data_IF_350195702014
#
_entry.id   IF_350195702014
#
_cell.length_a   1.000
_cell.length_b   1.000
_cell.length_c   1.000
_cell.angle_alpha   90.00
_cell.angle_beta   90.00
_cell.angle_gamma   90.00
#
_symmetry.space_group_name_H-M   'P 1'
#
loop_
_entity.id
_entity.type
_entity.pdbx_description
1 polymer ?
#
# COMPACT_ATOMS: atom_id res chain seq x y z
N UNK A 1 -4.33 23.23 11.71
CA UNK A 1 -4.64 23.15 10.23
C UNK A 1 -4.68 21.25 9.86
N UNK A 2 -5.88 21.69 8.95
CA UNK A 2 -6.23 20.39 7.91
C UNK A 2 -4.81 19.51 7.49
N UNK A 3 -4.27 18.23 7.60
CA UNK A 3 -3.01 17.74 6.80
C UNK A 3 -3.79 16.53 5.82
N UNK A 4 -3.26 16.92 4.85
CA UNK A 4 -4.26 16.05 3.48
C UNK A 4 -3.30 15.28 3.32
N UNK A 5 -3.70 14.12 2.74
CA UNK A 5 -3.33 12.80 2.23
C UNK A 5 -4.01 12.86 0.79
N UNK A 6 -3.72 13.11 -0.24
CA UNK A 6 -4.24 12.41 -1.27
C UNK A 6 -3.98 11.14 -1.88
N UNK A 7 -5.36 10.15 -1.87
CA UNK A 7 -4.95 8.79 -2.07
C UNK A 7 -5.66 8.96 -3.38
N UNK A 8 -5.12 7.33 -4.01
CA UNK A 8 -5.63 7.64 -5.68
C UNK A 8 -5.15 5.82 -6.05
N UNK A 9 -6.67 5.21 -6.01
CA UNK A 9 -6.74 4.09 -5.79
C UNK A 9 -8.18 3.48 -5.96
N UNK A 10 -8.25 1.53 -6.58
CA UNK A 10 -10.01 1.52 -6.69
C UNK A 10 -10.80 1.81 -5.45
N UNK A 11 -11.95 1.37 -5.64
CA UNK A 11 -12.93 1.64 -4.81
C UNK A 11 -14.30 0.70 -4.94
N UNK A 12 -14.41 0.46 -4.07
CA UNK A 12 -15.56 -0.77 -4.02
C UNK A 12 -16.71 -0.33 -3.04
N UNK A 13 -18.01 -0.23 -3.45
CA UNK A 13 -19.35 0.24 -2.57
C UNK A 13 -20.00 -0.89 -1.72
N UNK A 14 -19.51 -1.71 -1.53
CA UNK A 14 -19.77 -2.69 -0.18
C UNK A 14 -18.16 -3.64 -0.41
N UNK A 15 -17.55 -3.73 0.59
CA UNK A 15 -16.25 -4.14 1.54
C UNK A 15 -15.58 -3.04 1.43
N UNK A 16 -14.23 -3.41 2.03
CA UNK A 16 -13.19 -2.43 2.05
C UNK A 16 -11.92 -3.64 1.31
N UNK A 17 -11.64 -2.33 0.08
CA UNK A 17 -10.63 -2.42 -0.81
C UNK A 17 -9.92 -0.97 -1.17
N UNK A 18 -8.63 -1.04 -1.68
CA UNK A 18 -8.66 0.15 -2.37
C UNK A 18 -9.07 1.61 -1.46
N UNK A 19 -9.27 2.86 -1.92
CA UNK A 19 -9.80 3.60 -0.96
C UNK A 19 -10.85 3.45 0.15
N UNK A 20 -11.89 2.36 -0.08
CA UNK A 20 -12.78 2.04 1.18
C UNK A 20 -11.77 1.45 2.03
N UNK A 21 -11.00 0.41 1.80
CA UNK A 21 -10.18 0.62 3.15
C UNK A 21 -8.72 1.37 3.62
N UNK A 22 -8.43 1.95 2.54
CA UNK A 22 -7.36 3.23 3.18
C UNK A 22 -7.84 4.58 3.52
N UNK A 23 -9.41 5.15 3.43
CA UNK A 23 -9.56 6.43 4.13
C UNK A 23 -10.16 6.63 5.44
N UNK A 24 -10.83 5.48 5.91
CA UNK A 24 -10.84 5.40 7.19
C UNK A 24 -9.48 5.20 8.43
N UNK A 25 -8.75 4.63 7.98
CA UNK A 25 -7.46 4.26 8.61
C UNK A 25 -6.91 5.46 8.86
N UNK A 26 -6.81 6.28 7.75
CA UNK A 26 -5.88 7.75 7.45
C UNK A 26 -6.56 8.92 8.35
N UNK A 27 -8.08 8.77 8.19
CA UNK A 27 -8.81 9.65 9.11
C UNK A 27 -8.80 9.22 10.42
N UNK A 28 -8.61 8.21 10.58
CA UNK A 28 -8.11 8.26 12.63
C UNK A 28 -7.22 8.27 12.88
N UNK A 29 -6.01 8.16 11.93
CA UNK A 29 -4.98 8.78 12.23
C UNK A 29 -4.77 10.23 11.95
N UNK A 30 -5.93 11.00 12.26
CA UNK A 30 -6.23 12.47 11.74
C UNK A 30 -5.52 13.07 10.65
N UNK A 31 -5.90 12.38 9.38
CA UNK A 31 -5.97 13.38 8.10
C UNK A 31 -6.53 13.24 7.57
N UNK A 32 -7.26 14.13 6.80
CA UNK A 32 -7.91 14.67 5.62
C UNK A 32 -7.79 13.94 4.13
N UNK A 33 -8.28 12.73 3.94
CA UNK A 33 -8.03 12.05 2.83
C UNK A 33 -8.25 13.10 1.81
N UNK A 34 -7.88 13.23 0.74
CA UNK A 34 -8.25 13.81 -0.99
C UNK A 34 -8.50 12.31 -1.34
N UNK A 35 -9.65 11.94 -2.04
CA UNK A 35 -9.82 11.07 -2.42
C UNK A 35 -10.43 10.64 -4.49
N UNK A 36 -9.23 10.42 -5.15
CA UNK A 36 -9.53 10.30 -6.06
C UNK A 36 -9.73 8.34 -6.73
N UNK A 37 -11.02 8.02 -7.15
CA UNK A 37 -10.91 6.65 -7.38
C UNK A 37 -10.48 6.30 -8.82
N UNK A 38 -9.53 5.28 -9.04
CA UNK A 38 -9.28 4.55 -10.46
C UNK A 38 -10.45 3.57 -11.29
N UNK A 39 -11.33 3.16 -9.97
CA UNK A 39 -12.42 2.27 -10.45
C UNK A 39 -13.20 2.48 -9.72
N UNK A 40 -14.88 2.02 -9.62
CA UNK A 40 -15.89 1.81 -8.62
C UNK A 40 -16.44 1.18 -9.55
N UNK A 41 -16.46 -0.38 -8.24
CA UNK A 41 -16.92 -1.48 -8.72
C UNK A 41 -18.03 -2.16 -6.93
N UNK A 42 -19.04 -2.61 -7.29
CA UNK A 42 -19.80 -2.72 -6.44
C UNK A 42 -19.23 -3.72 -5.16
N UNK A 43 -18.17 -4.60 -5.65
CA UNK A 43 -17.20 -5.27 -4.30
C UNK A 43 -16.25 -5.86 -5.01
N UNK A 44 -15.00 -6.38 -4.26
CA UNK A 44 -14.02 -6.71 -4.73
C UNK A 44 -14.29 -8.01 -5.98
N UNK A 45 -13.09 -7.90 -6.63
CA UNK A 45 -13.38 -8.62 -8.08
C UNK A 45 -12.93 -10.51 -7.81
N UNK A 46 -12.46 -10.49 -6.24
CA UNK A 46 -12.47 -11.78 -5.87
C UNK A 46 -14.11 -12.53 -5.41
N UNK A 47 -14.78 -12.17 -5.10
CA UNK A 47 -16.38 -12.03 -5.13
C UNK A 47 -16.99 -12.75 -6.54
N UNK A 48 -17.76 -14.03 -6.74
CA UNK A 48 -18.44 -14.56 -7.89
C UNK A 48 -18.84 -13.68 -9.13
N UNK A 49 -19.35 -12.54 -8.63
CA UNK A 49 -19.96 -11.57 -9.55
C UNK A 49 -19.19 -10.15 -8.99
N UNK A 50 -19.46 -9.19 -9.69
CA UNK A 50 -18.96 -7.92 -9.38
C UNK A 50 -19.79 -6.96 -10.89
N UNK A 51 -20.31 -5.93 -10.52
CA UNK A 51 -20.32 -4.79 -11.26
C UNK A 51 -19.16 -3.64 -11.06
N UNK A 52 -19.64 -2.76 -12.14
CA UNK A 52 -19.14 -1.40 -11.98
C UNK A 52 -17.62 -0.99 -13.54
N UNK A 53 -17.34 0.10 -13.14
CA UNK A 53 -16.10 -0.01 -14.52
C UNK A 53 -14.80 0.56 -13.77
N UNK A 54 -14.10 0.58 -14.73
CA UNK A 54 -12.60 1.71 -14.94
C UNK A 54 -12.68 3.06 -15.24
N UNK A 55 -12.54 3.83 -14.53
CA UNK A 55 -12.84 5.08 -14.92
C UNK A 55 -11.52 5.57 -15.62
N UNK A 56 -12.09 6.64 -16.88
CA UNK A 56 -11.43 7.16 -18.31
C UNK A 56 -9.96 7.91 -17.26
N UNK A 57 -8.77 8.16 -18.24
CA UNK A 57 -7.84 9.24 -17.56
C UNK A 57 -8.45 10.61 -17.95
N UNK A 58 -8.86 10.92 -18.65
CA UNK A 58 -10.12 12.39 -18.79
C UNK A 58 -10.94 12.09 -18.05
N UNK A 59 -11.33 11.02 -17.22
CA UNK A 59 -12.32 11.57 -16.01
C UNK A 59 -11.77 11.96 -14.60
N UNK A 60 -10.39 11.18 -14.76
CA UNK A 60 -9.26 11.00 -13.35
C UNK A 60 -8.84 12.83 -13.61
N UNK A 61 -8.09 13.46 -14.99
CA UNK A 61 -7.79 14.44 -15.08
C UNK A 61 -8.66 15.88 -14.80
N UNK A 62 -9.70 15.38 -15.00
CA UNK A 62 -10.91 16.83 -14.75
C UNK A 62 -10.90 16.43 -13.39
N UNK A 63 -11.14 15.36 -12.47
CA UNK A 63 -11.52 15.35 -10.69
C UNK A 63 -10.33 16.02 -10.38
N UNK A 64 -9.16 15.92 -10.96
CA UNK A 64 -7.34 16.23 -10.13
C UNK A 64 -7.59 18.03 -10.40
N UNK A 65 -7.94 18.35 -11.35
CA UNK A 65 -8.11 20.09 -12.13
C UNK A 65 -9.05 20.67 -11.07
N UNK A 66 -10.39 19.99 -10.48
CA UNK A 66 -10.69 20.53 -9.87
C UNK A 66 -10.06 20.71 -8.15
N UNK A 67 -9.55 20.01 -8.15
CA UNK A 67 -8.63 19.98 -6.74
C UNK A 67 -7.60 21.23 -6.87
N UNK A 68 -6.58 21.17 -7.82
CA UNK A 68 -6.07 22.27 -8.12
C UNK A 68 -6.42 23.58 -8.25
N UNK A 69 -7.59 24.00 -8.69
CA UNK A 69 -8.34 25.26 -8.58
C UNK A 69 -8.62 25.37 -6.98
N UNK A 70 -8.91 24.49 -6.51
CA UNK A 70 -9.22 24.83 -4.86
C UNK A 70 -7.46 25.08 -4.27
N UNK A 71 -6.44 24.49 -4.93
CA UNK A 71 -5.26 25.46 -4.19
C UNK A 71 -4.66 24.63 -3.33
N UNK A 72 -4.66 23.19 -3.70
CA UNK A 72 -4.83 22.27 -2.43
C UNK A 72 -3.57 21.18 -2.67
N UNK A 73 -2.68 21.68 -3.77
CA UNK A 73 -1.48 20.85 -4.39
C UNK A 73 -0.40 21.31 -3.31
N UNK A 74 -0.26 22.19 -2.63
CA UNK A 74 0.72 22.61 -2.07
C UNK A 74 0.42 22.50 -0.25
N UNK A 75 -0.48 21.61 0.12
CA UNK A 75 -1.15 21.81 1.34
C UNK A 75 -0.69 19.77 1.46
N UNK A 76 -1.02 19.16 0.02
CA UNK A 76 -0.41 17.69 0.75
C UNK A 76 0.68 17.29 0.98
N UNK A 77 0.51 16.37 2.30
CA UNK A 77 1.60 16.14 2.91
C UNK A 77 2.17 14.48 2.56
N UNK A 78 1.11 14.01 1.96
CA UNK A 78 1.16 12.74 1.23
C UNK A 78 0.53 12.08 0.44
N UNK A 79 0.86 11.67 -0.62
CA UNK A 79 0.25 10.59 -1.53
C UNK A 79 0.25 9.47 -1.48
N UNK A 80 -0.69 8.33 -1.50
CA UNK A 80 -1.07 7.28 -1.41
C UNK A 80 -1.61 6.46 -2.88
N UNK A 81 -0.74 5.72 -4.05
CA UNK A 81 -1.58 5.51 -5.19
C UNK A 81 -1.17 3.64 -4.92
N UNK A 82 -2.33 3.34 -5.43
CA UNK A 82 -2.30 2.15 -5.70
C UNK A 82 -3.10 1.20 -6.65
N UNK A 83 -3.91 0.82 -6.46
CA UNK A 83 -4.31 -0.30 -7.91
C UNK A 83 -4.46 0.25 -9.13
N UNK A 84 -4.25 0.46 -10.31
CA UNK A 84 -4.63 1.57 -11.24
C UNK A 84 -5.84 1.41 -11.88
N UNK A 85 -5.88 -0.05 -12.34
CA UNK A 85 -7.18 -0.28 -13.26
C UNK A 85 -6.37 -0.29 -15.08
N UNK A 86 -5.54 0.65 -15.08
CA UNK A 86 -5.37 0.93 -16.37
C UNK A 86 -3.92 1.66 -16.39
N UNK A 87 -2.73 1.57 -17.14
CA UNK A 87 -1.33 2.07 -17.57
C UNK A 87 -2.16 3.36 -17.77
N UNK A 88 -2.59 4.17 -18.36
CA UNK A 88 -2.75 5.50 -18.28
C UNK A 88 -3.00 6.16 -17.27
N UNK A 89 -3.99 5.78 -16.38
CA UNK A 89 -3.89 6.25 -14.86
C UNK A 89 -2.69 6.12 -14.52
N UNK A 90 -1.62 5.34 -14.85
CA UNK A 90 -0.82 5.49 -14.12
C UNK A 90 0.45 6.53 -14.48
N UNK A 91 -0.07 6.96 -15.31
CA UNK A 91 0.78 8.23 -16.12
C UNK A 91 0.39 9.48 -15.92
N UNK A 92 -0.83 9.23 -14.99
CA UNK A 92 -1.94 10.22 -14.40
C UNK A 92 -1.08 10.59 -12.74
N UNK A 93 -0.63 9.16 -12.31
CA UNK A 93 -0.18 9.31 -11.19
C UNK A 93 0.95 10.11 -10.67
N UNK A 94 2.03 9.07 -12.23
CA UNK A 94 3.52 10.02 -12.15
C UNK A 94 3.05 11.55 -12.47
N UNK A 95 2.80 12.49 -12.89
CA UNK A 95 2.40 13.84 -13.24
C UNK A 95 2.06 14.51 -12.00
N UNK A 96 0.64 13.70 -11.28
CA UNK A 96 0.26 14.08 -9.92
C UNK A 96 1.53 14.37 -8.93
N UNK A 97 2.43 12.68 -8.77
CA UNK A 97 3.43 13.28 -8.03
C UNK A 97 4.39 14.29 -8.02
N UNK A 98 4.98 14.32 -9.42
CA UNK A 98 5.57 15.37 -9.59
C UNK A 98 5.25 16.46 -9.51
N UNK A 99 3.66 17.34 -9.84
CA UNK A 99 3.43 18.15 -9.33
C UNK A 99 3.08 18.74 -7.72
N UNK A 100 2.56 17.51 -7.14
CA UNK A 100 2.46 17.41 -5.53
C UNK A 100 4.07 17.86 -5.63
N UNK A 101 5.18 17.47 -5.68
CA UNK A 101 6.52 17.32 -5.07
C UNK A 101 7.08 19.18 -5.16
N UNK A 102 6.63 19.13 -6.53
CA UNK A 102 6.67 20.71 -6.88
C UNK A 102 6.47 21.51 -6.28
N UNK A 103 5.18 21.21 -5.65
CA UNK A 103 4.33 22.70 -4.77
C UNK A 103 4.27 22.33 -3.30
N UNK A 104 4.78 21.54 -3.06
CA UNK A 104 5.73 20.71 -1.82
C UNK A 104 6.62 19.42 -1.50
N UNK A 105 7.99 20.44 -1.53
CA UNK A 105 9.06 19.48 -0.79
C UNK A 105 9.39 18.26 -0.41
N UNK A 106 8.39 18.48 0.65
CA UNK A 106 8.08 17.39 1.92
C UNK A 106 6.90 16.65 1.46
N UNK A 107 6.01 16.75 0.82
CA UNK A 107 5.43 15.60 0.84
C UNK A 107 5.74 14.23 0.12
N UNK A 108 5.27 12.91 0.74
CA UNK A 108 5.76 11.84 0.81
C UNK A 108 4.94 11.04 0.06
N UNK A 109 5.13 10.21 -1.13
CA UNK A 109 4.30 9.21 -1.92
C UNK A 109 4.78 8.58 -1.24
N UNK A 110 3.69 7.17 -1.27
CA UNK A 110 4.08 5.94 -1.41
C UNK A 110 3.43 5.25 -2.42
N UNK A 111 4.06 4.44 -2.79
CA UNK A 111 3.40 3.69 -4.16
C UNK A 111 3.30 1.98 -3.74
N UNK A 112 1.95 1.47 -3.63
CA UNK A 112 1.56 0.13 -3.75
C UNK A 112 1.57 -0.13 -4.86
N UNK A 113 2.52 -1.03 -5.64
CA UNK A 113 2.72 -1.65 -6.77
C UNK A 113 1.66 -2.99 -6.92
N UNK A 114 0.60 -2.69 -6.89
CA UNK A 114 -0.71 -3.74 -6.84
C UNK A 114 -0.25 -4.29 -8.23
N UNK A 115 -0.42 -5.60 -8.54
CA UNK A 115 0.16 -6.20 -9.45
C UNK A 115 -0.92 -7.94 -9.41
N UNK A 116 -0.26 -8.58 -8.49
CA UNK A 116 -0.59 -9.42 -7.75
C UNK A 116 -0.15 -10.11 -6.62
N UNK A 117 -0.32 -11.43 -6.04
CA UNK A 117 -0.44 -12.30 -4.88
C UNK A 117 0.63 -14.18 -5.40
N UNK A 118 0.49 -14.50 -4.20
CA UNK A 118 1.50 -15.82 -4.39
C UNK A 118 -0.14 -16.75 -5.06
N UNK A 119 -1.32 -15.91 -4.22
CA UNK A 119 -2.33 -17.41 -4.07
C UNK A 119 -3.43 -17.02 -5.48
N UNK A 120 -3.48 -16.21 -6.18
CA UNK A 120 -3.64 -15.53 -7.57
C UNK A 120 -2.94 -15.15 -9.03
N UNK A 121 -1.82 -15.26 -8.68
CA UNK A 121 -0.83 -14.68 -9.64
C UNK A 121 -1.07 -13.49 -10.12
N UNK A 122 -0.85 -13.26 -11.00
CA UNK A 122 -1.12 -11.38 -11.58
C UNK A 122 -2.68 -11.35 -11.70
N UNK A 123 -2.91 -10.78 -11.20
CA UNK A 123 -4.60 -10.31 -11.56
C UNK A 123 -4.71 -8.84 -11.79
N UNK A 124 -3.88 -7.71 -12.64
CA UNK A 124 -4.04 -6.78 -13.15
C UNK A 124 -3.75 -7.03 -14.86
N UNK A 125 -3.85 -6.14 -15.49
CA UNK A 125 -4.19 -6.03 -17.12
C UNK A 125 -2.78 -6.09 -17.28
N UNK A 126 -2.64 -6.62 -18.42
CA UNK A 126 -1.15 -7.52 -18.76
C UNK A 126 0.12 -6.27 -19.46
N UNK A 127 -0.32 -5.15 -19.52
CA UNK A 127 0.20 -3.70 -19.45
C UNK A 127 0.84 -3.14 -18.40
N UNK A 128 0.01 -3.53 -17.21
CA UNK A 128 0.24 -2.56 -15.88
C UNK A 128 1.89 -3.31 -15.16
N UNK A 129 2.30 -4.23 -15.89
CA UNK A 129 3.81 -4.86 -14.70
C UNK A 129 4.67 -4.44 -15.25
N UNK A 130 4.87 -4.16 -16.64
CA UNK A 130 5.52 -3.52 -17.49
C UNK A 130 5.76 -2.21 -17.42
N UNK A 131 4.52 -1.57 -17.35
CA UNK A 131 4.41 -0.05 -16.58
C UNK A 131 5.04 0.28 -15.15
N UNK A 132 4.58 -0.78 -14.36
CA UNK A 132 5.09 -0.23 -13.31
C UNK A 132 6.69 -0.69 -13.27
N UNK A 133 7.61 -1.78 -13.70
CA UNK A 133 8.68 -1.74 -14.56
C UNK A 133 9.56 -0.57 -14.99
N UNK A 134 9.09 0.50 -15.97
CA UNK A 134 9.62 1.60 -16.85
C UNK A 134 9.50 2.84 -16.22
N UNK A 135 8.47 3.02 -15.16
CA UNK A 135 8.28 4.18 -14.41
C UNK A 135 8.18 3.82 -12.92
N UNK A 136 7.80 2.89 -12.23
CA UNK A 136 8.08 3.07 -10.49
C UNK A 136 9.41 2.88 -9.83
N UNK A 137 10.49 1.56 -11.06
CA UNK A 137 11.64 1.81 -10.19
C UNK A 137 12.75 2.94 -11.07
N UNK A 138 12.77 3.65 -10.85
CA UNK A 138 13.14 4.95 -10.94
C UNK A 138 13.74 6.10 -9.99
N UNK A 139 13.17 5.55 -8.28
CA UNK A 139 13.11 6.57 -7.46
C UNK A 139 12.13 7.91 -7.38
N UNK A 140 11.14 8.05 -8.39
CA UNK A 140 10.65 8.75 -7.84
C UNK A 140 9.37 8.55 -6.85
N UNK A 141 9.08 7.64 -6.23
CA UNK A 141 8.15 7.48 -5.23
C UNK A 141 9.16 7.14 -3.70
N UNK A 142 8.80 8.01 -2.71
CA UNK A 142 9.57 8.00 -1.62
C UNK A 142 9.35 6.84 -0.56
N UNK A 143 8.00 5.98 -1.00
CA UNK A 143 8.11 4.82 -0.18
C UNK A 143 7.41 3.95 -1.52
N UNK A 144 7.63 2.76 -1.46
CA UNK A 144 6.76 1.77 -2.01
C UNK A 144 6.74 0.48 -0.70
N UNK A 145 5.68 -0.25 -1.32
CA UNK A 145 5.33 -1.63 -0.72
C UNK A 145 4.87 -2.94 -1.16
N UNK A 146 5.95 -3.78 -2.19
CA UNK A 146 5.61 -4.61 -2.76
C UNK A 146 5.62 -5.72 -2.12
N UNK A 147 4.51 -6.60 -2.06
CA UNK A 147 4.25 -8.37 -1.30
C UNK A 147 5.47 -9.01 -2.29
N UNK A 148 6.05 -10.14 -1.55
CA UNK A 148 7.34 -11.04 -2.29
C UNK A 148 6.76 -11.41 -3.67
N UNK A 149 6.09 -11.44 -4.04
CA UNK A 149 5.37 -11.90 -5.18
C UNK A 149 5.31 -10.85 -6.42
N UNK A 150 5.09 -9.72 -6.03
CA UNK A 150 5.30 -8.51 -6.77
C UNK A 150 6.81 -7.56 -6.67
N UNK A 151 7.59 -8.29 -5.81
CA UNK A 151 8.96 -8.02 -5.44
C UNK A 151 9.88 -8.78 -6.72
N UNK A 152 9.74 -10.42 -6.54
CA UNK A 152 10.02 -11.07 -7.76
C UNK A 152 9.28 -11.04 -8.89
N UNK A 153 8.34 -10.30 -9.26
CA UNK A 153 7.86 -9.80 -10.44
C UNK A 153 8.78 -8.45 -11.23
N UNK A 154 8.82 -7.60 -10.06
CA UNK A 154 9.73 -6.41 -10.48
C UNK A 154 10.75 -6.89 -10.73
N UNK A 155 11.83 -7.39 -10.18
CA UNK A 155 13.01 -8.43 -10.05
C UNK A 155 13.47 -9.03 -11.04
N UNK A 156 12.68 -9.58 -11.75
CA UNK A 156 12.65 -10.96 -12.66
C UNK A 156 13.22 -11.89 -11.34
N UNK A 157 13.43 -12.16 -10.49
CA UNK A 157 14.52 -13.02 -9.43
C UNK A 157 13.24 -13.80 -8.13
N UNK A 158 13.38 -14.96 -7.86
CA UNK A 158 13.31 -15.41 -7.16
C UNK A 158 13.88 -15.32 -5.54
N UNK A 159 13.15 -14.71 -4.31
CA UNK A 159 13.25 -14.96 -3.22
C UNK A 159 13.44 -15.76 -2.72
N UNK A 160 14.84 -16.50 -1.89
CA UNK A 160 14.97 -17.70 -1.13
C UNK A 160 15.34 -17.36 0.01
N UNK A 161 16.26 -15.70 0.38
CA UNK A 161 16.18 -15.93 2.15
C UNK A 161 15.48 -14.80 2.14
N UNK A 162 15.32 -13.69 3.33
CA UNK A 162 14.88 -12.31 4.19
C UNK A 162 16.00 -11.58 3.45
N UNK A 163 17.62 -12.37 3.69
CA UNK A 163 18.60 -11.37 3.30
C UNK A 163 18.82 -11.08 1.63
N UNK A 164 18.57 -11.73 0.85
CA UNK A 164 17.97 -11.73 -0.59
C UNK A 164 16.91 -10.74 -1.24
N UNK A 165 16.15 -10.81 -0.10
CA UNK A 165 14.79 -9.84 -0.38
C UNK A 165 15.33 -8.60 0.24
N UNK A 166 16.17 -8.28 1.07
CA UNK A 166 16.86 -6.94 1.45
C UNK A 166 17.52 -6.26 0.52
N UNK A 167 18.48 -7.41 0.06
CA UNK A 167 18.88 -6.72 -0.94
C UNK A 167 18.51 -6.22 -2.46
N UNK A 168 17.62 -7.28 -2.64
CA UNK A 168 16.76 -7.22 -3.56
C UNK A 168 16.25 -6.09 -3.93
N UNK A 169 15.46 -5.55 -2.56
CA UNK A 169 14.49 -4.62 -2.28
C UNK A 169 15.68 -2.76 -2.45
N UNK A 170 16.49 -3.30 -2.18
CA UNK A 170 17.71 -1.88 -1.96
C UNK A 170 18.14 -1.85 -3.40
N UNK A 171 18.65 -2.57 -3.93
CA UNK A 171 18.92 -2.51 -5.76
C UNK A 171 17.80 -1.94 -6.66
N UNK A 172 17.05 -2.27 -6.33
CA UNK A 172 15.56 -1.95 -6.79
C UNK A 172 15.08 -0.53 -6.89
N UNK A 173 14.89 -0.18 -5.24
CA UNK A 173 14.26 0.84 -4.51
C UNK A 173 15.08 2.12 -3.95
N UNK A 174 16.13 1.55 -3.02
CA UNK A 174 16.48 2.56 -2.20
C UNK A 174 17.61 2.85 -2.78
N UNK A 175 18.56 2.14 -3.42
CA UNK A 175 19.76 2.98 -3.85
C UNK A 175 19.21 3.76 -5.14
N UNK A 176 17.87 3.76 -5.64
CA UNK A 176 17.40 4.48 -6.65
C UNK A 176 16.67 5.64 -6.13
N UNK A 177 16.70 5.89 -4.95
CA UNK A 177 16.42 7.32 -4.04
C UNK A 177 15.13 7.02 -3.18
N UNK A 178 14.11 5.87 -3.14
CA UNK A 178 13.21 5.64 -2.58
C UNK A 178 14.00 5.44 -1.41
N UNK A 179 13.37 6.16 0.08
CA UNK A 179 13.70 6.20 1.08
C UNK A 179 13.08 5.05 2.44
N UNK A 180 11.95 4.16 1.75
CA UNK A 180 11.45 3.32 2.70
C UNK A 180 10.75 2.04 1.65
N UNK A 181 11.45 0.69 1.76
CA UNK A 181 10.61 -0.02 0.60
C UNK A 181 9.98 -1.00 1.80
N UNK A 182 8.50 -1.30 1.91
CA UNK A 182 8.10 -2.60 3.12
C UNK A 182 8.04 -3.71 1.78
N UNK A 183 8.28 -4.65 2.30
CA UNK A 183 8.02 -6.25 1.64
C UNK A 183 7.17 -6.49 2.64
N UNK A 184 6.11 -7.26 1.89
CA UNK A 184 5.36 -7.80 2.70
C UNK A 184 4.99 -9.18 2.55
N UNK A 185 4.29 -10.09 3.52
CA UNK A 185 4.08 -11.67 2.79
C UNK A 185 4.92 -12.19 2.45
N UNK A 186 6.50 -12.07 3.73
CA UNK A 186 7.63 -12.91 2.49
C UNK A 186 7.78 -14.67 3.51
N UNK A 187 7.57 -15.38 2.33
CA UNK A 187 7.54 -17.15 2.74
C UNK A 187 8.95 -17.73 2.06
N UNK A 188 10.05 -16.80 2.16
CA UNK A 188 11.27 -17.57 1.91
C UNK A 188 11.59 -18.75 3.07
N UNK A 189 11.99 -19.69 2.34
CA UNK A 189 12.34 -21.07 3.25
C UNK A 189 13.05 -20.75 4.59
N UNK A 190 13.73 -20.09 4.76
CA UNK A 190 14.28 -19.48 6.01
C UNK A 190 12.84 -18.78 7.08
N UNK A 191 11.91 -18.42 6.98
CA UNK A 191 10.86 -17.86 7.47
C UNK A 191 9.97 -19.07 7.71
N UNK A 192 9.75 -19.32 9.14
CA UNK A 192 9.10 -20.53 9.60
C UNK A 192 7.67 -20.70 9.11
N UNK A 193 7.15 -21.61 8.97
CA UNK A 193 6.07 -21.73 8.21
C UNK A 193 4.72 -21.19 8.70
N UNK A 194 4.87 -21.44 10.30
CA UNK A 194 3.59 -20.77 10.98
C UNK A 194 3.69 -19.37 11.17
N UNK A 195 4.14 -18.39 10.44
CA UNK A 195 4.62 -17.05 11.08
C UNK A 195 4.76 -16.12 9.31
N UNK A 196 4.40 -14.74 9.40
CA UNK A 196 4.37 -14.14 8.83
C UNK A 196 5.30 -13.10 8.77
N UNK A 197 6.64 -12.58 7.85
CA UNK A 197 7.03 -11.64 7.93
C UNK A 197 6.75 -10.96 7.07
N UNK A 198 7.55 -9.44 7.62
CA UNK A 198 7.03 -8.06 7.26
C UNK A 198 8.56 -7.09 6.85
N UNK A 199 9.12 -7.11 6.13
CA UNK A 199 10.11 -5.73 6.33
C UNK A 199 9.76 -4.36 5.81
N UNK A 200 10.67 -3.28 6.56
CA UNK A 200 11.17 -1.90 6.05
C UNK A 200 12.46 -2.41 5.98
N UNK A 201 13.29 -1.33 4.99
CA UNK A 201 13.92 -1.39 4.55
C UNK A 201 14.55 -0.01 3.67
N UNK A 202 15.52 0.40 4.11
CA UNK A 202 16.10 1.59 4.01
C UNK A 202 17.48 1.69 3.41
N UNK A 203 18.04 2.89 3.14
CA UNK A 203 19.50 2.33 2.62
C UNK A 203 20.55 2.08 3.79
N UNK A 204 20.27 2.22 4.61
CA UNK A 204 21.08 2.19 5.75
C UNK A 204 20.77 0.43 6.70
N UNK A 205 19.28 0.35 6.82
CA UNK A 205 19.37 0.03 8.00
C UNK A 205 17.54 -0.92 7.15
N UNK A 206 17.50 -2.22 7.85
CA UNK A 206 16.78 -3.23 7.99
C UNK A 206 15.94 -3.51 9.13
N UNK A 207 14.66 -3.23 9.24
CA UNK A 207 13.88 -4.38 9.90
C UNK A 207 12.96 -5.62 9.66
N UNK A 208 12.59 -6.40 10.61
CA UNK A 208 11.83 -7.53 10.41
C UNK A 208 10.87 -7.10 11.58
N UNK A 209 9.21 -7.55 10.94
CA UNK A 209 8.34 -7.52 12.17
C UNK A 209 7.86 -8.90 11.75
N UNK A 210 7.90 -10.15 12.66
CA UNK A 210 7.50 -11.35 12.61
C UNK A 210 6.32 -11.76 13.12
N UNK A 211 4.96 -12.26 12.76
CA UNK A 211 3.71 -11.84 13.88
C UNK A 211 3.79 -13.74 13.40
N UNK A 212 2.60 -14.14 14.36
CA UNK A 212 2.28 -15.57 14.11
C UNK A 212 1.04 -15.90 12.67
N UNK A 213 1.19 -16.92 11.98
CA UNK A 213 -0.01 -17.07 10.57
C UNK A 213 -1.18 -16.77 11.66
N UNK A 214 -2.08 -16.24 10.98
CA UNK A 214 -3.18 -16.89 11.43
C UNK A 214 -4.04 -16.85 9.76
N UNK A 215 -4.25 -17.86 10.11
CA UNK A 215 -5.04 -18.64 8.62
C UNK A 215 -6.65 -17.95 8.15
N UNK A 216 -6.72 -17.45 7.57
CA UNK A 216 -8.26 -17.26 7.31
C UNK A 216 -8.23 -17.60 5.80
N UNK A 217 -9.52 -18.79 5.43
CA UNK A 217 -10.10 -19.34 3.91
C UNK A 217 -11.48 -18.58 3.95
N UNK A 218 -11.44 -17.83 2.79
CA UNK A 218 -10.72 -17.59 2.45
C UNK A 218 -9.75 -16.27 3.11
N UNK A 219 -8.35 -15.89 2.16
CA UNK A 219 -7.90 -14.62 2.23
C UNK A 219 -8.16 -13.17 2.73
N UNK A 220 -7.89 -12.71 3.58
CA UNK A 220 -8.91 -11.40 3.66
C UNK A 220 -8.05 -10.68 2.18
N UNK A 221 -9.22 -9.30 1.93
CA UNK A 221 -9.34 -8.57 0.88
C UNK A 221 -8.88 -7.33 1.59
N UNK A 222 -7.98 -6.73 1.41
CA UNK A 222 -7.52 -5.05 1.70
C UNK A 222 -6.66 -5.29 3.25
N UNK A 223 -6.08 -5.79 3.05
CA UNK A 223 -4.66 -6.20 4.13
C UNK A 223 -3.62 -5.07 3.21
N UNK A 224 -3.57 -5.32 1.88
CA UNK A 224 -2.22 -4.21 1.39
C UNK A 224 -2.27 -2.79 1.49
N UNK A 225 -3.97 -2.36 1.26
CA UNK A 225 -4.23 -0.74 1.23
C UNK A 225 -4.35 -0.56 2.56
N UNK A 226 -5.09 -1.16 3.60
CA UNK A 226 -4.93 -1.29 5.18
C UNK A 226 -3.49 -0.95 5.77
N UNK A 227 -2.57 -1.46 5.69
CA UNK A 227 -0.86 -1.85 5.37
C UNK A 227 -0.46 -0.23 4.95
N UNK A 228 -0.24 0.17 3.30
CA UNK A 228 -0.43 1.42 2.85
C UNK A 228 -0.60 2.47 3.64
N UNK A 229 -1.79 2.62 3.70
CA UNK A 229 -2.52 3.70 4.74
C UNK A 229 -2.19 4.01 6.65
N UNK A 230 -2.11 3.42 6.73
CA UNK A 230 -1.54 2.88 8.47
C UNK A 230 -0.06 3.32 8.13
N UNK A 231 0.83 2.28 7.49
CA UNK A 231 2.25 2.63 6.91
C UNK A 231 2.41 4.18 6.70
N UNK A 232 2.07 4.68 5.75
CA UNK A 232 1.91 6.06 5.40
C UNK A 232 1.81 7.02 6.26
N UNK A 233 0.32 7.03 6.76
CA UNK A 233 0.32 8.14 8.21
C UNK A 233 0.89 8.10 9.31
N UNK A 234 1.44 7.03 9.45
CA UNK A 234 2.42 6.61 10.78
C UNK A 234 3.79 7.36 10.30
N UNK A 235 4.39 6.98 9.33
CA UNK A 235 5.48 7.29 8.67
C UNK A 235 5.47 9.29 8.55
N UNK A 236 4.84 9.66 7.67
CA UNK A 236 4.04 11.35 8.11
C UNK A 236 4.40 11.70 9.46
N UNK A 237 3.81 11.03 10.67
CA UNK A 237 3.97 11.88 11.89
C UNK A 237 5.28 11.70 12.68
N UNK A 238 5.89 10.32 12.47
CA UNK A 238 7.27 10.17 12.99
C UNK A 238 8.30 9.92 12.06
N UNK A 239 8.30 10.19 11.22
CA UNK A 239 9.63 9.85 9.94
C UNK A 239 10.15 8.85 10.41
N UNK A 240 10.07 7.60 11.38
CA UNK A 240 10.20 5.91 11.14
C UNK A 240 9.93 5.21 10.29
N UNK A 241 10.62 4.59 9.62
CA UNK A 241 10.33 3.62 9.46
C UNK A 241 9.90 2.51 10.11
N UNK A 242 11.02 2.17 11.01
CA UNK A 242 10.28 1.49 11.67
C UNK A 242 9.10 1.29 12.76
N UNK A 243 8.80 2.34 12.65
CA UNK A 243 7.53 2.94 13.95
C UNK A 243 6.41 2.41 12.48
N UNK A 244 6.45 2.78 11.33
CA UNK A 244 5.67 2.82 10.52
C UNK A 244 5.21 0.90 10.30
N UNK A 245 6.17 0.66 9.99
CA UNK A 245 6.09 -1.25 10.09
C UNK A 245 5.89 -1.24 11.08
N UNK A 246 5.98 -1.21 12.04
CA UNK A 246 5.21 -1.81 13.41
C UNK A 246 4.10 -1.41 13.84
N UNK A 247 3.09 -0.30 13.46
CA UNK A 247 1.86 0.48 13.48
C UNK A 247 1.29 -0.29 12.14
N UNK A 248 1.74 -0.23 10.80
CA UNK A 248 0.93 -1.66 9.91
C UNK A 248 0.78 -2.63 10.48
N UNK A 249 1.81 -3.54 10.48
CA UNK A 249 1.66 -4.83 10.93
C UNK A 249 0.99 -5.37 12.27
N UNK A 250 0.82 -4.40 13.12
CA UNK A 250 0.33 -4.40 14.41
C UNK A 250 -1.13 -4.20 14.38
N UNK A 251 -1.75 -3.43 13.47
CA UNK A 251 -2.69 -3.00 13.26
C UNK A 251 -3.55 -4.15 12.14
N UNK A 252 -2.52 -4.62 11.32
CA UNK A 252 -3.23 -5.58 10.47
C UNK A 252 -3.60 -7.26 11.07
N UNK A 253 -2.59 -7.43 12.00
CA UNK A 253 -2.70 -8.43 13.08
C UNK A 253 -3.80 -8.67 13.85
N UNK A 254 -3.82 -7.73 14.40
CA UNK A 254 -5.02 -7.23 15.13
C UNK A 254 -6.54 -7.52 14.95
N UNK A 255 -7.17 -6.50 13.46
CA UNK A 255 -7.38 -6.81 12.60
C UNK A 255 -7.94 -8.27 11.68
N UNK A 256 -7.10 -8.82 11.41
CA UNK A 256 -7.30 -10.42 10.98
C UNK A 256 -7.53 -11.37 12.34
N UNK A 257 -6.58 -11.29 13.00
CA UNK A 257 -7.21 -11.93 14.33
C UNK A 257 -8.57 -12.03 15.19
N UNK A 258 -9.18 -10.50 14.40
CA UNK A 258 -10.93 -10.81 15.19
C UNK A 258 -11.85 -10.79 13.89
N UNK A 259 -11.64 -11.38 12.68
CA UNK A 259 -12.28 -11.16 11.81
C UNK A 259 -12.84 -12.92 12.04
N UNK A 260 -14.65 -12.51 11.61
CA UNK A 260 -15.59 -13.64 11.51
C UNK A 260 -14.98 -15.00 10.50
N UNK A 261 -15.12 -16.12 10.84
CA UNK A 261 -14.83 -17.01 10.51
C UNK A 261 -15.49 -17.07 9.06
N UNK A 262 -14.32 -17.23 7.38
CA UNK A 262 -15.32 -16.96 6.39
C UNK A 262 -15.93 -15.78 5.71
N UNK A 263 -15.22 -14.46 6.54
CA UNK A 263 -15.42 -13.23 6.26
C UNK A 263 -14.26 -12.73 4.52
N UNK A 264 -14.73 -12.31 4.41
CA UNK A 264 -14.20 -11.78 3.16
C UNK A 264 -13.27 -10.14 3.41
N UNK A 265 -13.41 -9.46 4.00
CA UNK A 265 -13.38 -7.96 4.25
C UNK A 265 -12.85 -8.06 5.59
N UNK A 266 -11.89 -7.31 5.98
CA UNK A 266 -11.38 -6.97 7.61
C UNK A 266 -12.40 -5.87 8.00
N UNK A 267 -12.76 -6.44 9.52
CA UNK A 267 -13.39 -5.41 10.04
C UNK A 267 -12.86 -4.29 10.67
N UNK A 268 -12.60 -3.33 9.41
CA UNK A 268 -12.17 -2.02 9.79
C UNK A 268 -12.81 -0.78 11.19
N UNK A 269 -13.94 -1.21 10.83
CA UNK A 269 -15.15 -0.62 11.91
C UNK A 269 -15.36 -0.96 12.68
N UNK A 270 -15.72 -2.14 13.55
CA UNK A 270 -15.80 -3.40 14.31
C UNK A 270 -14.87 -3.34 15.22
N UNK A 271 -13.67 -2.94 14.74
CA UNK A 271 -12.10 -3.64 15.43
C UNK A 271 -11.42 -2.09 14.70
N UNK A 272 -11.96 -0.90 14.83
CA UNK A 272 -11.65 0.49 14.62
C UNK A 272 -10.11 0.71 15.33
N UNK A 273 -10.24 0.13 16.79
CA UNK A 273 -9.31 0.37 18.28
C UNK A 273 -7.79 -0.59 17.74
N UNK A 274 -7.80 -1.01 16.84
CA UNK A 274 -6.46 -2.02 16.46
C UNK A 274 -5.55 -1.10 15.17
N UNK A 275 -6.16 -0.19 14.70
CA UNK A 275 -5.82 1.11 14.25
C UNK A 275 -5.11 2.07 14.62
N UNK A 276 -5.51 2.59 15.92
CA UNK A 276 -5.02 3.57 16.68
C UNK A 276 -4.33 3.02 18.35
N UNK A 277 -4.96 1.85 18.47
CA UNK A 277 -4.26 1.15 19.57
C UNK A 277 -4.47 -0.20 19.49
N UNK A 278 -3.27 -0.97 18.79
CA UNK A 278 -3.44 -2.35 18.85
C UNK A 278 -3.05 -3.37 20.34
N UNK A 279 -3.77 -4.03 20.06
CA UNK A 279 -3.82 -5.21 21.65
C UNK A 279 -2.33 -6.19 21.35
N UNK A 280 -1.96 -6.52 20.24
CA UNK A 280 -0.71 -7.02 20.29
C UNK A 280 0.37 -6.28 19.41
N UNK A 281 1.69 -6.13 20.35
CA UNK A 281 2.57 -5.41 20.32
C UNK A 281 3.83 -6.02 19.52
N UNK A 282 4.00 -6.48 18.30
CA UNK A 282 5.04 -7.00 17.60
C UNK A 282 6.41 -5.77 17.22
N UNK A 283 7.32 -6.27 17.85
CA UNK A 283 8.34 -5.05 17.62
C UNK A 283 9.49 -5.54 16.30
N UNK A 284 9.70 -4.81 15.74
CA UNK A 284 10.54 -4.67 14.78
C UNK A 284 11.89 -5.06 15.42
N UNK A 285 12.40 -6.28 14.88
CA UNK A 285 14.03 -6.24 15.08
C UNK A 285 14.49 -5.76 13.94
N UNK A 286 16.03 -5.13 13.73
CA UNK A 286 17.38 -4.98 12.86
C UNK A 286 17.59 -6.54 12.29
N UNK A 287 17.33 -6.55 10.88
CA UNK A 287 18.02 -7.83 10.25
C UNK A 287 19.17 -7.09 9.33
#
# INVERSE_FOLDING_TARGET
>A
MSRYVLTIQSHVAYGFVGNSAAVFPLQLLGFSPIVVNTVEFSNHTGHPTFHGQVFTAELIRDIILGIRERGLMPKIEGLLSGYLGDASIGKIVLELATEIKAANPNAVWLCDPVMGDTDTGVFVRPDIPQFMKEHFLNGLADMTKPNQFELELLSGRKMRSRQETVDTARELFTDKGCRVTFVTSLLTPDVPEDTVETLAITKDDAWVVRTPLVERKPTPNGQGDTFSSVALGTYLKTKSAKDALEAAVNTLYGLVSHMDSGALDLPLIDEQRQILSPEHRFEAVRC
#
